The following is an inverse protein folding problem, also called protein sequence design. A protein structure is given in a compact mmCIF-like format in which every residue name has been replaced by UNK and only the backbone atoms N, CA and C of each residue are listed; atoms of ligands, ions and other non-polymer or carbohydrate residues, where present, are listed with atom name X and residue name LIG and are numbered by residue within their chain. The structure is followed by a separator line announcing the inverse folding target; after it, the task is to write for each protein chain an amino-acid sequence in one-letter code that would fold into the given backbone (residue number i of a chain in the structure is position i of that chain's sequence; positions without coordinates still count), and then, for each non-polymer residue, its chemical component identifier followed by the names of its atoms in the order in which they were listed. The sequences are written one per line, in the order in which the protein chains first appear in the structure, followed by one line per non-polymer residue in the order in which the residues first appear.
data_IF_845699120526
#
_entry.id   IF_845699120526
#
_cell.length_a   1.000
_cell.length_b   1.000
_cell.length_c   1.000
_cell.angle_alpha   90.00
_cell.angle_beta   90.00
_cell.angle_gamma   90.00
#
_symmetry.space_group_name_H-M   'P 1'
#
loop_
_entity.id
_entity.type
_entity.pdbx_description
1 polymer ?
#
# COMPACT_ATOMS: atom_id res chain seq x y z
N UNK A 1 -6.64 -10.86 -1.89
CA UNK A 1 -5.76 -9.75 -3.33
C UNK A 1 -6.28 -9.62 -4.83
N UNK A 2 -5.81 -9.37 -5.84
CA UNK A 2 -6.43 -9.71 -7.11
C UNK A 2 -5.42 -9.57 -7.76
N UNK A 3 -5.06 -10.97 -9.08
CA UNK A 3 -4.29 -11.02 -9.79
C UNK A 3 -4.57 -11.11 -11.56
N UNK A 4 -3.93 -10.39 -12.34
CA UNK A 4 -4.40 -10.31 -13.59
C UNK A 4 -3.64 -11.64 -14.40
N UNK A 5 -4.31 -12.44 -14.62
CA UNK A 5 -3.97 -13.69 -15.61
C UNK A 5 -3.20 -13.10 -16.89
N UNK A 6 -1.94 -13.80 -17.68
CA UNK A 6 -1.06 -13.49 -18.70
C UNK A 6 -2.43 -13.68 -20.27
N UNK A 7 -2.11 -13.01 -21.17
CA UNK A 7 -3.04 -12.98 -22.47
C UNK A 7 -3.50 -12.05 -22.67
N UNK A 8 -4.55 -11.88 -23.94
CA UNK A 8 -5.46 -10.68 -24.41
C UNK A 8 -6.32 -11.29 -23.45
N UNK A 9 -7.09 -11.97 -23.07
CA UNK A 9 -8.17 -12.50 -21.99
C UNK A 9 -7.99 -12.53 -20.54
N UNK A 10 -6.80 -12.07 -20.43
CA UNK A 10 -6.28 -12.20 -18.65
C UNK A 10 -7.27 -12.06 -17.56
N UNK A 11 -7.89 -12.70 -17.06
CA UNK A 11 -8.94 -12.48 -16.03
C UNK A 11 -8.39 -12.46 -14.86
N UNK A 12 -9.28 -10.98 -14.19
CA UNK A 12 -8.82 -10.79 -12.94
C UNK A 12 -9.53 -11.59 -11.69
N UNK A 13 -8.35 -12.57 -11.03
CA UNK A 13 -8.74 -13.56 -10.01
C UNK A 13 -8.24 -13.32 -9.04
N UNK A 14 -9.65 -13.31 -7.56
CA UNK A 14 -8.74 -13.23 -6.12
C UNK A 14 -7.75 -14.35 -5.97
N UNK A 15 -7.04 -13.99 -5.34
CA UNK A 15 -5.96 -14.67 -4.54
C UNK A 15 -6.31 -14.15 -2.77
N UNK A 16 -5.94 -15.56 -2.39
CA UNK A 16 -5.49 -15.24 -0.92
C UNK A 16 -3.91 -15.18 -0.39
N UNK A 17 -3.01 -15.80 -1.61
CA UNK A 17 -1.66 -15.65 -1.04
C UNK A 17 -0.80 -15.54 -2.29
N UNK A 18 0.04 -14.89 -2.36
CA UNK A 18 1.06 -15.10 -3.38
C UNK A 18 2.49 -15.17 -3.03
N UNK A 19 3.41 -15.38 -3.55
CA UNK A 19 4.77 -15.11 -3.30
C UNK A 19 5.46 -14.18 -3.92
N UNK A 20 4.65 -13.50 -4.35
CA UNK A 20 5.45 -12.63 -5.70
C UNK A 20 4.13 -11.52 -5.91
N UNK A 21 5.00 -10.15 -5.32
CA UNK A 21 4.04 -8.64 -5.28
C UNK A 21 3.64 -8.04 -6.98
N UNK A 22 4.63 -8.81 -8.02
CA UNK A 22 4.84 -8.29 -9.46
C UNK A 22 3.65 -9.37 -9.53
N UNK A 23 2.80 -10.23 -9.60
CA UNK A 23 1.96 -10.87 -9.62
C UNK A 23 0.75 -10.87 -9.75
N UNK A 24 0.44 -9.33 -8.85
CA UNK A 24 -0.78 -8.87 -8.31
C UNK A 24 -0.93 -6.91 -9.59
N UNK A 25 -2.14 -7.14 -9.50
CA UNK A 25 -2.37 -6.31 -10.00
C UNK A 25 -2.86 -5.19 -9.09
N UNK A 26 -3.66 -5.86 -7.68
CA UNK A 26 -4.26 -4.98 -6.56
C UNK A 26 -4.40 -5.79 -5.13
N UNK A 27 -3.84 -4.62 -4.08
CA UNK A 27 -4.03 -5.19 -2.86
C UNK A 27 -4.82 -4.10 -1.95
N UNK A 28 -5.77 -5.09 -1.15
CA UNK A 28 -6.65 -4.64 -0.14
C UNK A 28 -5.95 -4.19 0.61
N UNK A 29 -5.67 -3.26 1.40
CA UNK A 29 -5.12 -2.99 2.64
C UNK A 29 -5.83 -1.60 3.76
N UNK A 30 -6.14 -2.53 5.35
CA UNK A 30 -6.54 -1.70 5.71
C UNK A 30 -5.64 -0.94 5.99
N UNK A 31 -6.60 0.62 5.88
CA UNK A 31 -5.79 1.88 6.64
C UNK A 31 -6.07 2.34 7.87
N UNK A 32 -4.29 2.52 8.52
CA UNK A 32 -4.29 3.31 9.60
C UNK A 32 -4.07 4.61 9.89
N UNK A 33 -4.32 5.85 10.65
CA UNK A 33 -4.32 7.10 10.95
C UNK A 33 -2.98 7.34 11.75
N UNK A 34 -2.12 7.86 11.24
CA UNK A 34 -1.39 8.67 11.75
C UNK A 34 -1.64 9.04 13.01
N UNK A 35 -1.79 9.17 14.01
CA UNK A 35 -1.95 10.53 15.30
C UNK A 35 -1.42 11.32 16.25
N UNK A 36 -0.47 10.57 16.78
CA UNK A 36 0.84 11.46 17.85
C UNK A 36 1.72 10.20 17.85
N UNK A 37 3.29 10.84 17.98
CA UNK A 37 4.41 10.29 17.43
C UNK A 37 4.84 9.11 16.85
N UNK A 38 4.59 7.54 17.20
CA UNK A 38 4.47 6.48 16.83
C UNK A 38 3.64 5.66 16.38
N UNK A 39 2.25 6.51 16.92
CA UNK A 39 1.09 5.94 17.16
C UNK A 39 0.27 5.93 16.17
N UNK A 40 -1.01 4.73 15.93
CA UNK A 40 -1.12 4.95 14.45
C UNK A 40 -2.66 4.26 15.10
N UNK A 41 -4.24 4.88 14.80
CA UNK A 41 -5.27 4.64 15.09
C UNK A 41 -5.78 3.73 13.88
N UNK A 42 -6.64 2.70 14.59
CA UNK A 42 -7.17 1.38 13.29
C UNK A 42 -8.33 2.35 12.98
N UNK A 43 -8.93 3.10 13.22
CA UNK A 43 -10.31 3.56 13.25
C UNK A 43 -9.91 5.02 12.78
N UNK A 44 -9.83 5.63 11.36
CA UNK A 44 -9.92 6.77 10.94
C UNK A 44 -10.57 7.65 11.13
N UNK A 45 -10.22 8.63 11.61
CA UNK A 45 -11.36 10.13 11.94
C UNK A 45 -12.25 10.25 10.61
N UNK A 46 -12.48 9.73 9.53
CA UNK A 46 -12.93 9.61 8.39
C UNK A 46 -14.25 8.48 8.35
N UNK A 47 -14.19 7.79 9.22
CA UNK A 47 -15.01 6.54 9.58
C UNK A 47 -15.55 6.25 11.47
N UNK A 48 -14.77 7.07 12.06
CA UNK A 48 -14.77 7.62 13.34
C UNK A 48 -16.17 7.46 14.01
N UNK A 49 -17.38 8.43 13.36
CA UNK A 49 -18.96 8.50 13.49
C UNK A 49 -19.32 6.92 13.35
N UNK A 50 -18.78 6.25 12.97
CA UNK A 50 -19.77 4.75 12.51
C UNK A 50 -18.61 3.65 13.10
N UNK A 51 -17.47 3.77 14.10
CA UNK A 51 -16.55 2.71 14.30
C UNK A 51 -16.55 1.86 13.58
N UNK A 52 -15.90 2.17 12.07
CA UNK A 52 -16.07 1.25 10.53
C UNK A 52 -14.31 1.24 10.30
N UNK A 53 -13.86 0.38 10.38
CA UNK A 53 -12.41 0.07 9.63
C UNK A 53 -12.62 0.69 8.10
N UNK A 54 -11.69 1.27 7.77
CA UNK A 54 -11.06 1.83 6.21
C UNK A 54 -10.29 0.97 5.70
N UNK A 55 -10.43 0.54 4.19
CA UNK A 55 -10.03 -0.05 3.41
C UNK A 55 -9.35 0.67 2.38
N UNK A 56 -8.28 0.47 2.22
CA UNK A 56 -7.66 1.21 0.63
C UNK A 56 -7.50 -0.19 -0.43
N UNK A 57 -8.07 -0.42 -1.76
CA UNK A 57 -7.38 -0.96 -2.99
C UNK A 57 -6.12 -0.41 -3.69
N UNK A 58 -4.92 -0.51 -3.51
CA UNK A 58 -3.36 0.02 -4.04
C UNK A 58 -3.38 -1.02 -5.20
N UNK A 59 -3.09 -0.33 -6.17
CA UNK A 59 -1.86 -1.12 -7.47
C UNK A 59 -0.53 -1.72 -6.37
N UNK A 60 -0.15 -2.99 -6.96
CA UNK A 60 0.46 -3.68 -6.08
C UNK A 60 2.17 -2.35 -5.98
N UNK A 61 2.28 -1.58 -7.18
CA UNK A 61 3.58 -1.15 -7.84
C UNK A 61 3.31 0.04 -6.99
N UNK A 62 2.15 0.80 -5.82
CA UNK A 62 1.69 1.42 -4.78
C UNK A 62 2.62 1.05 -3.84
N UNK A 63 2.80 0.11 -3.54
CA UNK A 63 3.57 -0.87 -2.31
C UNK A 63 4.45 -0.37 -2.48
N UNK A 64 5.24 0.42 -1.21
CA UNK A 64 6.78 0.66 -1.31
C UNK A 64 7.41 -0.15 -0.90
N UNK A 65 6.93 -0.65 0.99
CA UNK A 65 7.58 -1.07 1.73
C UNK A 65 7.24 -2.07 2.80
N UNK A 66 7.61 -2.94 3.64
CA UNK A 66 6.98 -4.04 4.59
C UNK A 66 7.71 -3.28 6.00
N UNK A 67 6.76 -3.49 6.75
CA UNK A 67 7.84 -3.02 8.08
C UNK A 67 8.65 -4.36 8.42
N UNK A 68 9.76 -4.06 9.05
CA UNK A 68 10.74 -4.51 9.54
C UNK A 68 10.02 -5.21 10.82
N UNK A 69 9.57 -5.33 11.41
CA UNK A 69 8.99 -5.51 12.60
C UNK A 69 7.21 -5.41 12.40
N UNK A 70 6.97 -6.28 13.30
CA UNK A 70 5.27 -6.25 13.53
C UNK A 70 4.72 -5.37 14.46
N UNK A 71 3.97 -4.41 14.19
CA UNK A 71 3.99 -3.51 15.27
C UNK A 71 3.16 -3.69 16.16
N UNK A 72 3.27 -3.27 17.54
CA UNK A 72 2.73 -3.76 19.10
C UNK A 72 1.22 -2.90 19.41
N UNK A 73 0.37 -3.49 19.21
CA UNK A 73 -0.96 -3.35 19.89
C UNK A 73 -0.63 -2.88 21.41
N UNK A 74 -1.58 -1.61 21.12
CA UNK A 74 -1.32 -0.21 21.95
C UNK A 74 -2.31 -1.15 23.68
N UNK A 75 -2.16 -1.78 24.46
CA UNK A 75 -3.07 -2.02 25.71
C UNK A 75 -4.53 -1.35 25.94
N UNK A 76 -5.31 -1.65 26.07
CA UNK A 76 -7.04 -0.85 26.29
C UNK A 76 -7.23 0.27 25.39
N UNK A 77 -6.84 0.31 23.55
CA UNK A 77 -7.23 0.93 22.94
C UNK A 77 -6.89 0.59 21.17
N UNK A 78 -7.08 1.15 20.59
CA UNK A 78 -7.87 0.56 19.30
C UNK A 78 -6.56 1.62 18.34
N UNK A 79 -5.22 0.62 18.36
CA UNK A 79 -4.07 1.44 18.11
C UNK A 79 -2.95 0.20 17.66
N UNK A 80 -1.85 0.80 17.14
CA UNK A 80 -0.71 -0.03 16.99
C UNK A 80 0.01 1.30 17.05
N UNK A 81 1.34 0.79 18.06
CA UNK A 81 2.52 1.52 17.79
C UNK A 81 3.66 0.45 16.80
N UNK A 82 4.43 1.68 15.88
CA UNK A 82 5.40 1.46 15.16
C UNK A 82 7.20 1.57 16.51
N UNK A 83 7.84 0.56 15.28
CA UNK A 83 8.89 0.90 16.25
C UNK A 83 9.67 2.01 15.97
N UNK A 84 10.91 2.66 16.27
CA UNK A 84 11.57 3.58 15.65
C UNK A 84 11.97 3.82 14.53
N UNK A 85 12.66 2.25 14.07
CA UNK A 85 13.12 2.27 12.91
C UNK A 85 11.95 2.34 11.60
N UNK A 86 10.56 1.78 12.02
CA UNK A 86 9.60 1.65 11.27
C UNK A 86 9.11 3.13 10.96
N UNK A 87 9.07 3.56 11.93
CA UNK A 87 8.38 4.94 12.34
C UNK A 87 9.44 6.28 11.35
N UNK A 88 10.40 5.72 11.51
CA UNK A 88 11.79 6.57 10.27
C UNK A 88 10.93 6.80 9.04
N UNK A 89 10.71 5.26 8.65
CA UNK A 89 10.47 5.06 7.32
C UNK A 89 9.38 5.39 6.80
N UNK A 90 8.18 5.77 7.97
CA UNK A 90 7.17 6.79 7.54
C UNK A 90 7.16 7.98 7.61
N UNK A 91 8.01 8.42 8.53
CA UNK A 91 8.54 9.94 8.42
C UNK A 91 8.87 10.36 7.40
N UNK A 92 9.95 9.73 6.79
CA UNK A 92 10.95 10.33 5.39
C UNK A 92 10.15 10.01 4.31
N UNK A 93 9.09 8.87 3.99
CA UNK A 93 7.94 8.98 2.92
C UNK A 93 6.93 10.19 3.33
N UNK A 94 6.37 10.23 4.68
CA UNK A 94 5.53 11.64 4.81
C UNK A 94 6.45 13.16 4.27
N UNK A 95 7.91 13.25 4.48
CA UNK A 95 7.71 14.30 3.62
C UNK A 95 8.04 14.43 2.62
N UNK A 96 7.09 15.88 2.05
CA UNK A 96 6.43 16.33 1.26
C UNK A 96 7.39 16.26 -0.03
N UNK A 97 8.58 16.48 -0.25
CA UNK A 97 9.88 16.14 -1.38
C UNK A 97 9.93 14.88 -1.07
N UNK A 98 9.88 14.01 -0.30
CA UNK A 98 9.80 12.40 -0.76
C UNK A 98 8.56 11.98 -1.53
N UNK A 99 7.43 12.11 -1.26
CA UNK A 99 6.26 12.26 -1.59
C UNK A 99 5.81 12.51 -2.72
N UNK A 100 6.56 14.11 -3.48
CA UNK A 100 6.07 14.36 -5.15
C UNK A 100 7.35 13.60 -5.82
N UNK A 101 8.13 13.24 -4.99
CA UNK A 101 9.41 12.17 -6.03
C UNK A 101 8.56 10.87 -6.42
N UNK A 102 8.15 10.26 -5.67
CA UNK A 102 7.67 9.08 -5.43
C UNK A 102 6.46 8.98 -6.32
N UNK A 103 5.72 9.81 -5.79
CA UNK A 103 4.01 10.07 -7.24
C UNK A 103 4.87 10.03 -8.58
N UNK A 104 5.64 10.80 -8.58
CA UNK A 104 6.01 11.25 -10.40
C UNK A 104 6.63 10.16 -10.58
N UNK A 105 7.28 9.10 -9.66
CA UNK A 105 8.49 7.77 -10.15
C UNK A 105 7.00 6.71 -10.41
N UNK A 106 5.91 6.87 -9.75
CA UNK A 106 5.07 6.00 -9.69
C UNK A 106 4.31 5.71 -10.79
N UNK A 107 3.83 7.80 -11.41
CA UNK A 107 3.48 7.72 -12.48
C UNK A 107 4.29 7.17 -14.09
N UNK A 108 5.52 7.68 -13.82
CA UNK A 108 6.61 7.18 -15.15
C UNK A 108 6.52 5.48 -15.23
N UNK A 109 6.64 4.91 -14.32
CA UNK A 109 6.37 3.56 -14.29
C UNK A 109 4.82 2.88 -14.61
N UNK A 110 4.17 3.58 -14.31
CA UNK A 110 2.50 2.95 -15.13
C UNK A 110 2.51 3.15 -16.65
N UNK A 111 3.04 4.68 -16.90
CA UNK A 111 3.23 5.11 -18.44
C UNK A 111 3.68 4.18 -19.43
N UNK A 112 4.84 3.28 -18.76
CA UNK A 112 5.64 2.02 -19.56
C UNK A 112 4.73 1.09 -19.79
N UNK A 113 4.23 0.82 -19.14
CA UNK A 113 3.31 -0.21 -19.95
C UNK A 113 2.41 0.23 -21.05
N UNK A 114 1.71 1.35 -21.63
CA UNK A 114 1.47 1.72 -22.20
C UNK A 114 1.80 1.62 -23.71
N UNK A 115 2.88 1.01 -23.92
CA UNK A 115 3.33 1.56 -25.28
C UNK A 115 5.34 0.40 -25.69
N UNK A 116 4.46 -0.95 -25.06
CA UNK A 116 5.38 -2.02 -25.87
C UNK A 116 5.95 -1.95 -27.60
N UNK A 117 6.99 -1.83 -27.48
CA UNK A 117 7.65 -2.00 -29.22
C UNK A 117 6.74 -3.77 -29.47
N UNK A 118 5.94 -3.02 -31.05
CA UNK A 118 5.57 -4.03 -31.96
C UNK A 118 6.97 -4.03 -32.67
N UNK A 119 7.22 -5.50 -32.27
CA UNK A 119 8.06 -6.29 -33.18
C UNK A 119 7.24 -6.95 -33.44
N UNK A 120 7.11 -6.27 -34.66
CA UNK A 120 7.00 -7.04 -36.33
C UNK A 120 7.77 -7.96 -36.64
N UNK A 121 7.26 -9.77 -36.54
CA UNK A 121 8.37 -10.70 -37.27
C UNK A 121 6.60 -11.31 -38.14
#
# INVERSE_FOLDING_TARGET
MYTKGGGKAGHHVSQLTTTNIASMSWIGLQVFQHFNGRRFHTIPIATSQFLTYQFAFLPSLAFLCRLATPPTSIIGQTGYELLDQDFSIFKLLTELKTLKILIKVMVLSWKRGSKGPSEDE
#
